data_IF_973229075645
#
_entry.id   IF_973229075645
#
_cell.length_a   1.000
_cell.length_b   1.000
_cell.length_c   1.000
_cell.angle_alpha   90.00
_cell.angle_beta   90.00
_cell.angle_gamma   90.00
#
_symmetry.space_group_name_H-M   'P 1'
#
loop_
_entity.id
_entity.type
_entity.pdbx_description
1 polymer ?
#
# COMPACT_ATOMS: atom_id res chain seq x y z
N UNK A 1 -33.27 9.02 1.87
CA UNK A 1 -32.37 10.22 2.00
C UNK A 1 -30.97 9.09 2.75
N UNK A 2 -30.01 8.60 1.64
CA UNK A 2 -29.29 7.70 1.46
C UNK A 2 -27.88 8.58 1.95
N UNK A 3 -27.62 8.96 2.89
CA UNK A 3 -26.26 10.02 2.88
C UNK A 3 -25.40 9.22 2.15
N UNK A 4 -24.49 10.23 0.99
CA UNK A 4 -23.49 10.02 0.08
C UNK A 4 -22.36 10.83 1.47
N UNK A 5 -22.14 9.93 2.37
CA UNK A 5 -21.02 10.43 3.44
C UNK A 5 -20.04 9.27 2.85
N UNK A 6 -19.49 10.04 1.79
CA UNK A 6 -18.12 9.76 1.24
C UNK A 6 -17.44 8.22 0.62
N UNK A 7 -17.96 7.95 -0.33
CA UNK A 7 -16.95 6.48 -1.43
C UNK A 7 -16.01 5.91 -0.48
N UNK A 8 -15.27 7.39 -0.05
CA UNK A 8 -13.73 6.78 0.27
C UNK A 8 -13.92 7.93 2.27
N UNK A 9 -14.11 6.77 3.11
CA UNK A 9 -14.25 7.16 4.26
C UNK A 9 -12.78 6.94 4.70
N UNK A 10 -12.71 8.15 6.55
CA UNK A 10 -11.07 7.59 6.67
C UNK A 10 -11.12 6.47 7.30
N UNK A 11 -12.03 5.41 7.43
CA UNK A 11 -11.76 3.86 8.15
C UNK A 11 -10.71 3.10 6.47
N UNK A 12 -11.51 3.68 5.29
CA UNK A 12 -10.66 3.22 4.38
C UNK A 12 -9.16 3.64 4.24
N UNK A 13 -8.96 4.88 4.26
CA UNK A 13 -7.88 5.40 4.05
C UNK A 13 -6.20 4.44 5.24
N UNK A 14 -7.09 4.82 6.23
CA UNK A 14 -6.47 3.80 7.35
C UNK A 14 -6.12 2.32 6.54
N UNK A 15 -6.54 1.87 6.00
CA UNK A 15 -6.82 0.55 5.55
C UNK A 15 -5.52 0.27 5.17
N UNK A 16 -6.00 1.10 3.48
CA UNK A 16 -4.94 1.57 2.91
C UNK A 16 -3.39 1.71 3.05
N UNK A 17 -3.25 2.61 4.05
CA UNK A 17 -1.81 2.83 4.64
C UNK A 17 -0.96 1.84 5.05
N UNK A 18 -1.95 0.98 5.82
CA UNK A 18 -1.79 -0.46 6.63
C UNK A 18 -1.10 -1.51 5.76
N UNK A 19 -2.36 -2.01 4.44
CA UNK A 19 -1.48 -2.44 3.45
C UNK A 19 -0.31 -2.31 2.84
N UNK A 20 0.07 -0.71 2.89
CA UNK A 20 0.67 -0.34 1.77
C UNK A 20 2.20 -0.71 2.78
N UNK A 21 2.49 -0.07 4.15
CA UNK A 21 3.00 -0.58 5.18
C UNK A 21 3.54 -1.86 4.85
N UNK A 22 2.59 -2.66 5.07
CA UNK A 22 3.16 -4.06 5.31
C UNK A 22 3.55 -4.39 3.85
N UNK A 23 3.69 -4.33 2.52
CA UNK A 23 3.75 -4.60 1.39
C UNK A 23 5.34 -3.92 1.36
N UNK A 24 5.47 -2.95 1.69
CA UNK A 24 6.62 -2.44 1.65
C UNK A 24 7.48 -3.51 2.95
N UNK A 25 6.90 -3.82 3.41
CA UNK A 25 7.66 -4.79 4.68
C UNK A 25 8.15 -5.96 4.08
N UNK A 26 7.11 -6.75 3.14
CA UNK A 26 7.29 -7.74 2.35
C UNK A 26 8.04 -7.66 1.23
N UNK A 27 8.13 -6.60 0.44
CA UNK A 27 8.79 -6.08 -0.89
C UNK A 27 10.54 -5.50 -0.09
N UNK A 28 11.05 -5.81 1.30
CA UNK A 28 12.35 -5.72 2.07
C UNK A 28 12.68 -6.93 1.92
N UNK A 29 11.61 -7.88 2.32
CA UNK A 29 12.18 -9.61 2.27
C UNK A 29 12.33 -9.87 1.14
N UNK A 30 11.02 -9.66 -0.34
CA UNK A 30 11.09 -10.48 -1.40
C UNK A 30 12.34 -9.81 -2.67
N UNK A 31 12.42 -8.52 -2.29
CA UNK A 31 13.59 -7.94 -3.44
C UNK A 31 14.64 -8.50 -3.20
N UNK A 32 15.29 -9.00 -4.00
CA UNK A 32 16.48 -10.21 -4.32
C UNK A 32 17.67 -9.10 -4.74
N UNK A 33 17.17 -8.39 -5.49
CA UNK A 33 17.78 -7.46 -6.64
C UNK A 33 17.10 -5.97 -6.10
N UNK A 34 18.30 -5.39 -5.06
CA UNK A 34 18.21 -3.98 -4.79
C UNK A 34 18.46 -3.07 -5.81
N UNK A 35 18.05 -1.97 -5.94
CA UNK A 35 19.02 -0.83 -6.90
C UNK A 35 19.53 -0.77 -7.67
N UNK A 36 18.49 -1.33 -8.64
CA UNK A 36 18.05 -1.14 -10.20
C UNK A 36 17.97 -0.15 -10.79
N UNK A 37 17.61 1.06 -9.91
CA UNK A 37 17.19 2.43 -10.07
C UNK A 37 17.62 3.21 -9.51
N UNK A 38 17.48 4.77 -9.71
CA UNK A 38 17.92 5.68 -9.08
C UNK A 38 18.16 5.32 -8.00
N UNK A 39 18.85 5.58 -6.82
CA UNK A 39 18.84 5.40 -5.32
C UNK A 39 18.35 7.07 -4.83
N UNK A 40 16.80 7.31 -4.21
CA UNK A 40 16.67 8.15 -3.57
C UNK A 40 16.80 8.09 -2.08
N UNK A 41 17.56 9.65 -1.72
CA UNK A 41 18.05 9.68 -0.02
C UNK A 41 16.92 10.38 0.15
N UNK A 42 15.70 10.09 0.09
CA UNK A 42 14.58 10.80 0.15
C UNK A 42 13.67 10.35 1.70
N UNK A 43 14.12 8.89 1.93
CA UNK A 43 13.82 7.96 3.18
C UNK A 43 14.58 7.58 4.24
N UNK A 44 16.10 7.58 4.15
CA UNK A 44 16.60 7.17 5.14
C UNK A 44 16.56 5.65 4.86
N UNK A 45 15.97 4.68 4.01
CA UNK A 45 16.15 3.40 4.13
C UNK A 45 17.14 3.31 3.40
N UNK A 46 18.46 2.88 3.69
CA UNK A 46 19.62 2.93 2.88
C UNK A 46 18.70 1.25 2.46
N UNK A 47 18.62 1.22 0.84
CA UNK A 47 18.88 0.26 -0.10
C UNK A 47 17.36 -0.19 -0.63
N UNK A 48 16.15 0.74 -0.05
CA UNK A 48 14.95 1.06 -1.17
C UNK A 48 14.92 1.77 -2.26
N UNK A 49 15.24 1.27 -3.46
CA UNK A 49 15.11 1.91 -4.76
C UNK A 49 13.94 2.80 -5.21
N UNK A 50 13.89 3.83 -6.12
CA UNK A 50 12.57 4.11 -6.71
C UNK A 50 11.68 3.43 -7.41
N UNK A 51 12.18 2.51 -8.03
CA UNK A 51 11.45 1.21 -8.88
C UNK A 51 10.86 0.32 -7.55
N UNK A 52 11.84 0.22 -6.07
CA UNK A 52 11.34 -1.02 -5.35
C UNK A 52 10.22 -0.41 -4.06
N UNK A 53 10.25 1.00 -4.13
CA UNK A 53 9.46 1.78 -3.67
C UNK A 53 7.81 1.79 -4.10
N UNK A 54 8.13 2.25 -5.80
CA UNK A 54 7.11 1.96 -6.60
C UNK A 54 6.16 0.44 -6.83
N UNK A 55 7.05 -0.65 -6.82
CA UNK A 55 6.52 -2.17 -6.85
C UNK A 55 5.89 -1.95 -5.98
N UNK A 56 6.42 -1.52 -4.27
CA UNK A 56 5.74 -2.17 -3.16
C UNK A 56 4.63 -1.33 -2.96
N UNK A 57 4.53 -0.07 -3.29
CA UNK A 57 3.26 0.46 -3.59
C UNK A 57 2.28 0.20 -4.03
N UNK A 58 2.50 -0.15 -5.41
CA UNK A 58 1.49 -0.53 -6.19
C UNK A 58 1.06 -1.89 -5.54
N UNK A 59 1.59 -3.06 -5.19
CA UNK A 59 1.43 -4.48 -4.59
C UNK A 59 0.21 -3.89 -3.35
N UNK A 60 1.15 -2.92 -2.67
CA UNK A 60 0.24 -2.53 -1.66
C UNK A 60 -1.38 -2.17 -2.17
N UNK A 61 -1.64 -1.46 -3.27
CA UNK A 61 -2.82 -0.75 -3.39
C UNK A 61 -3.50 -1.90 -4.41
N UNK A 62 -3.28 -3.12 -4.57
CA UNK A 62 -3.85 -4.38 -4.89
C UNK A 62 -4.47 -4.88 -3.94
N UNK A 63 -3.68 -5.10 -2.56
CA UNK A 63 -3.73 -5.96 -1.36
C UNK A 63 -4.94 -4.94 -1.14
N UNK A 64 -4.74 -3.56 -0.69
CA UNK A 64 -5.65 -2.50 0.01
C UNK A 64 -6.87 -2.46 -1.08
N UNK A 65 -7.18 -2.37 -2.31
CA UNK A 65 -8.51 -2.85 -2.67
C UNK A 65 -8.87 -3.64 -2.94
N UNK A 66 -8.39 -4.79 -2.63
CA UNK A 66 -8.93 -6.40 -2.31
C UNK A 66 -9.30 -6.26 -0.91
N UNK A 67 -8.61 -5.95 -0.10
CA UNK A 67 -9.25 -6.18 1.64
C UNK A 67 -10.41 -5.36 1.70
N UNK A 68 -10.22 -3.75 1.05
CA UNK A 68 -11.56 -2.68 1.06
C UNK A 68 -12.74 -3.58 0.53
N UNK A 69 -12.72 -4.33 -0.86
CA UNK A 69 -13.63 -4.69 -1.21
C UNK A 69 -14.56 -6.39 -0.17
N UNK A 70 -13.52 -6.47 -0.01
CA UNK A 70 -13.84 -7.92 1.13
C UNK A 70 -14.78 -7.21 2.00
N UNK A 71 -14.33 -6.33 2.90
CA UNK A 71 -14.54 -5.77 3.72
C UNK A 71 -16.28 -4.90 3.72
N UNK A 72 -15.93 -4.28 2.60
CA UNK A 72 -16.98 -4.09 2.20
C UNK A 72 -18.40 -5.24 1.43
N UNK A 73 -17.91 -6.26 1.00
CA UNK A 73 -18.42 -7.87 0.74
C UNK A 73 -19.11 -8.40 2.42
N UNK A 74 -18.43 -8.38 3.05
CA UNK A 74 -18.91 -8.62 4.96
C UNK A 74 -19.86 -7.47 5.20
N UNK A 75 -20.43 -6.49 4.50
CA UNK A 75 -21.20 -5.37 5.09
C UNK A 75 -20.56 -4.46 6.89
N UNK A 76 -19.37 -4.69 6.66
CA UNK A 76 -18.35 -4.48 8.26
C UNK A 76 -18.15 -2.58 8.09
N UNK A 77 -18.83 -2.31 6.41
CA UNK A 77 -18.38 -0.77 6.21
C UNK A 77 -19.46 -0.47 4.79
#
# INVERSE_FOLDING_TARGET
>A
MIDMESIWSAKIAIIMIICNLFSIGIGRYAIKIRGLGPSIPVLGLEGLGLPELLATTSLGHIIGAGTILGLRSIQYL
#
